data_IF_074344862415
#
_entry.id   IF_074344862415
#
_cell.length_a   1.000
_cell.length_b   1.000
_cell.length_c   1.000
_cell.angle_alpha   90.00
_cell.angle_beta   90.00
_cell.angle_gamma   90.00
#
_symmetry.space_group_name_H-M   'P 1'
#
loop_
_entity.id
_entity.type
_entity.pdbx_description
1 polymer ?
#
# COMPACT_ATOMS: atom_id res chain seq x y z
N UNK A 1 -35.29 -61.06 -21.27
CA UNK A 1 -36.15 -59.79 -21.10
C UNK A 1 -36.10 -59.62 -19.41
N UNK A 2 -35.78 -60.74 -18.31
CA UNK A 2 -35.74 -60.55 -16.86
C UNK A 2 -34.68 -60.44 -16.57
N UNK A 3 -33.73 -60.87 -17.60
CA UNK A 3 -32.21 -61.15 -16.92
C UNK A 3 -31.59 -59.63 -17.16
N UNK A 4 -31.83 -58.88 -18.49
CA UNK A 4 -31.29 -57.48 -18.65
C UNK A 4 -31.98 -56.22 -17.85
N UNK A 5 -32.83 -56.51 -17.29
CA UNK A 5 -33.96 -55.39 -16.09
C UNK A 5 -33.37 -55.94 -14.84
N UNK A 6 -33.05 -56.92 -14.15
CA UNK A 6 -31.75 -57.39 -12.95
C UNK A 6 -30.42 -56.29 -13.39
N UNK A 7 -30.07 -56.64 -14.42
CA UNK A 7 -28.32 -56.17 -14.99
C UNK A 7 -28.60 -54.87 -14.63
N UNK A 8 -29.68 -53.71 -15.55
CA UNK A 8 -30.01 -52.44 -14.94
C UNK A 8 -30.18 -51.82 -14.18
N UNK A 9 -30.94 -52.59 -13.32
CA UNK A 9 -31.80 -52.37 -11.64
C UNK A 9 -30.72 -52.05 -10.68
N UNK A 10 -29.10 -53.72 -11.24
CA UNK A 10 -28.30 -53.99 -10.37
C UNK A 10 -27.51 -52.50 -10.80
N UNK A 11 -27.18 -52.74 -11.89
CA UNK A 11 -26.03 -51.32 -12.58
C UNK A 11 -26.45 -50.28 -12.40
N UNK A 12 -27.37 -49.53 -11.94
CA UNK A 12 -28.07 -47.94 -11.63
C UNK A 12 -27.97 -48.77 -9.49
N UNK A 13 -28.67 -49.63 -8.84
CA UNK A 13 -28.05 -49.21 -7.63
C UNK A 13 -26.57 -49.27 -7.29
N UNK A 14 -25.24 -50.00 -8.36
CA UNK A 14 -24.33 -49.49 -7.94
C UNK A 14 -23.76 -48.27 -8.29
N UNK A 15 -24.20 -47.59 -9.53
CA UNK A 15 -23.84 -46.25 -9.46
C UNK A 15 -24.58 -45.47 -8.75
N UNK A 16 -25.65 -45.33 -8.10
CA UNK A 16 -26.16 -44.58 -6.50
C UNK A 16 -25.29 -44.97 -5.55
N UNK A 17 -24.86 -46.01 -5.57
CA UNK A 17 -24.16 -46.16 -3.92
C UNK A 17 -22.50 -45.67 -4.28
N UNK A 18 -22.24 -45.84 -5.56
CA UNK A 18 -20.56 -44.99 -5.56
C UNK A 18 -21.13 -43.69 -5.77
N UNK A 19 -22.04 -42.91 -6.35
CA UNK A 19 -22.92 -41.53 -6.05
C UNK A 19 -22.98 -41.01 -4.40
N UNK A 20 -23.55 -41.81 -3.36
CA UNK A 20 -23.19 -41.82 -2.25
C UNK A 20 -21.88 -41.51 -1.45
N UNK A 21 -21.04 -42.33 -2.23
CA UNK A 21 -19.64 -42.59 -1.52
C UNK A 21 -19.43 -41.12 -2.43
N UNK A 22 -19.62 -40.20 -1.77
CA UNK A 22 -18.67 -38.57 -1.74
C UNK A 22 -17.99 -39.11 -0.96
N UNK A 23 -16.81 -38.40 -0.93
CA UNK A 23 -15.44 -38.28 0.14
C UNK A 23 -16.16 -36.84 1.34
N UNK A 24 -17.14 -37.02 2.28
CA UNK A 24 -17.44 -36.90 3.19
C UNK A 24 -16.17 -36.19 4.10
N UNK A 25 -14.94 -35.56 3.03
CA UNK A 25 -13.95 -35.55 4.02
C UNK A 25 -12.76 -34.89 2.84
N UNK A 26 -13.36 -33.67 1.95
CA UNK A 26 -12.48 -32.77 1.31
C UNK A 26 -12.59 -31.72 2.52
N UNK A 27 -11.56 -31.63 3.91
CA UNK A 27 -11.02 -30.55 4.68
C UNK A 27 -10.78 -29.71 3.72
N UNK A 28 -11.33 -28.54 3.64
CA UNK A 28 -11.21 -27.34 2.93
C UNK A 28 -9.58 -26.84 3.11
N UNK A 29 -8.97 -27.69 2.06
CA UNK A 29 -7.68 -27.85 1.58
C UNK A 29 -7.31 -26.18 2.15
N UNK A 30 -6.47 -26.27 3.50
CA UNK A 30 -6.85 -24.87 4.70
C UNK A 30 -6.36 -23.96 3.61
N UNK A 31 -6.65 -23.30 3.56
CA UNK A 31 -6.46 -21.55 3.00
C UNK A 31 -5.66 -21.16 3.78
N UNK A 32 -4.43 -21.49 3.30
CA UNK A 32 -3.24 -21.08 4.12
C UNK A 32 -3.03 -19.42 4.67
N UNK A 33 -3.31 -19.10 5.92
CA UNK A 33 -3.09 -18.02 6.28
C UNK A 33 -2.43 -17.32 5.82
N UNK A 34 -2.23 -16.92 4.55
CA UNK A 34 -1.50 -15.61 3.96
C UNK A 34 -0.64 -14.87 5.46
N UNK A 35 0.75 -14.91 5.94
CA UNK A 35 0.84 -13.60 6.86
C UNK A 35 0.42 -12.55 6.33
N UNK A 36 0.43 -11.38 7.45
CA UNK A 36 0.08 -10.26 7.27
C UNK A 36 1.33 -9.80 6.43
N UNK A 37 2.51 -10.03 5.93
CA UNK A 37 3.66 -9.77 5.24
C UNK A 37 3.53 -10.12 3.87
N UNK A 38 3.28 -11.67 3.82
CA UNK A 38 2.70 -11.90 2.02
C UNK A 38 1.81 -11.31 1.56
N UNK A 39 0.49 -10.32 2.69
CA UNK A 39 -0.63 -9.79 2.16
C UNK A 39 0.07 -8.45 1.74
N UNK A 40 0.87 -7.65 2.23
CA UNK A 40 1.40 -6.78 2.28
C UNK A 40 2.53 -6.98 0.77
N UNK A 41 3.02 -7.26 0.55
CA UNK A 41 3.56 -7.97 -0.46
C UNK A 41 3.12 -8.05 -1.35
N UNK A 42 1.63 -8.74 -1.81
CA UNK A 42 0.79 -8.89 -2.72
C UNK A 42 0.64 -7.92 -3.10
N UNK A 43 -0.02 -6.80 -2.00
CA UNK A 43 -0.42 -5.54 -2.57
C UNK A 43 0.32 -4.41 -3.16
N UNK A 44 1.22 -4.50 -3.11
CA UNK A 44 2.86 -3.76 -3.29
C UNK A 44 2.85 -4.28 -4.56
N UNK A 45 2.89 -5.43 -5.51
CA UNK A 45 3.02 -6.03 -6.19
C UNK A 45 2.27 -6.02 -7.36
N UNK A 46 0.49 -5.79 -6.62
CA UNK A 46 -0.75 -5.06 -7.40
C UNK A 46 -0.24 -3.47 -7.67
N UNK A 47 -0.14 -2.99 -6.55
CA UNK A 47 0.68 -1.15 -7.13
C UNK A 47 1.37 -0.85 -8.07
N UNK A 48 2.25 -1.78 -7.73
CA UNK A 48 3.50 -1.65 -8.92
C UNK A 48 2.82 -1.83 -10.46
N UNK A 49 2.23 -2.60 -10.53
CA UNK A 49 1.55 -3.17 -11.74
C UNK A 49 1.10 -2.28 -12.32
N UNK A 50 0.04 -2.19 -11.18
CA UNK A 50 -0.90 -1.04 -12.08
C UNK A 50 0.18 0.87 -12.06
N UNK A 51 0.46 0.84 -11.57
CA UNK A 51 1.24 2.25 -11.50
C UNK A 51 2.13 1.89 -12.82
N UNK A 52 2.64 1.44 -13.43
CA UNK A 52 3.77 0.94 -14.69
C UNK A 52 2.88 0.54 -15.77
N UNK A 53 1.67 0.46 -15.93
CA UNK A 53 0.49 -0.23 -16.75
C UNK A 53 0.05 1.93 -16.88
N UNK A 54 -0.71 2.57 -15.65
CA UNK A 54 -1.04 3.63 -15.98
C UNK A 54 0.30 4.84 -16.52
N UNK A 55 1.44 4.29 -16.01
CA UNK A 55 1.94 5.70 -16.70
C UNK A 55 2.69 5.48 -17.69
N UNK A 56 2.78 4.15 -17.81
CA UNK A 56 2.98 3.65 -19.74
C UNK A 56 1.58 5.04 -20.32
N UNK A 57 0.35 4.22 -19.91
CA UNK A 57 -0.02 4.50 -20.82
C UNK A 57 -0.30 6.34 -20.30
N UNK A 58 0.07 7.05 -19.65
CA UNK A 58 -0.12 8.80 -19.84
C UNK A 58 1.03 8.81 -20.16
N UNK A 59 2.24 8.72 -20.12
CA UNK A 59 3.52 9.06 -20.37
C UNK A 59 4.27 8.66 -21.38
N UNK A 60 3.64 7.69 -21.81
CA UNK A 60 4.98 6.36 -23.09
C UNK A 60 5.89 5.73 -22.43
N UNK A 61 6.99 5.90 -22.82
CA UNK A 61 7.82 5.54 -22.02
C UNK A 61 9.22 6.57 -21.32
N UNK A 62 8.59 7.89 -20.94
CA UNK A 62 8.85 8.74 -20.67
C UNK A 62 8.43 9.20 -19.25
N UNK A 63 8.48 7.85 -18.28
CA UNK A 63 8.64 8.50 -16.60
C UNK A 63 10.13 7.26 -15.81
N UNK A 64 9.60 7.48 -14.97
CA UNK A 64 10.91 6.58 -14.33
C UNK A 64 9.97 5.78 -13.37
N UNK A 65 9.70 4.72 -13.14
CA UNK A 65 9.18 4.26 -12.06
C UNK A 65 10.18 3.43 -10.69
N UNK A 66 10.72 3.31 -9.89
CA UNK A 66 11.73 2.66 -8.86
C UNK A 66 11.28 1.16 -9.23
N UNK A 67 11.94 0.33 -9.22
CA UNK A 67 11.79 -0.78 -8.83
C UNK A 67 11.99 -1.63 -7.78
N UNK A 68 10.82 -1.76 -6.42
CA UNK A 68 10.53 -1.98 -5.43
C UNK A 68 10.78 -0.94 -4.52
N UNK A 69 10.89 -0.94 -3.13
CA UNK A 69 10.69 -0.08 -1.67
C UNK A 69 12.38 0.75 -1.92
N UNK A 70 12.04 2.06 -1.46
CA UNK A 70 13.41 3.08 -1.75
C UNK A 70 13.49 3.16 -0.52
N UNK A 71 14.41 3.01 0.54
CA UNK A 71 15.09 3.73 2.19
C UNK A 71 15.23 5.20 1.80
N UNK A 72 14.81 5.94 1.89
CA UNK A 72 15.95 7.37 1.82
C UNK A 72 16.23 7.58 3.45
N UNK A 73 17.46 8.42 3.80
CA UNK A 73 17.25 8.60 4.95
C UNK A 73 17.59 10.68 5.16
N UNK A 74 16.25 10.36 5.93
CA UNK A 74 14.95 11.72 5.72
C UNK A 74 15.43 12.32 6.91
N UNK A 75 16.14 12.24 8.37
CA UNK A 75 16.71 12.80 9.80
C UNK A 75 17.95 11.91 9.99
N UNK A 76 18.89 12.38 9.98
CA UNK A 76 19.78 11.92 10.18
C UNK A 76 20.36 11.77 11.43
N UNK A 77 20.79 10.77 12.65
CA UNK A 77 20.81 11.47 13.95
C UNK A 77 19.49 11.22 14.80
N UNK A 78 18.36 11.29 14.49
CA UNK A 78 17.26 10.71 14.91
C UNK A 78 16.82 9.35 15.33
N UNK A 79 16.05 9.36 16.36
CA UNK A 79 15.55 7.13 16.06
C UNK A 79 14.88 6.96 15.01
N UNK A 80 14.36 7.57 14.31
CA UNK A 80 13.85 6.75 12.74
C UNK A 80 14.74 7.91 11.77
N UNK A 81 15.74 7.57 11.69
CA UNK A 81 16.46 8.53 10.45
C UNK A 81 16.54 8.64 8.79
N UNK A 82 15.65 6.85 8.89
CA UNK A 82 15.15 6.67 7.37
C UNK A 82 13.96 6.33 7.66
N UNK A 83 13.20 6.37 6.42
CA UNK A 83 11.83 5.76 5.87
C UNK A 83 11.69 5.22 4.72
N UNK A 84 11.01 4.54 4.38
CA UNK A 84 10.84 3.92 3.25
C UNK A 84 9.37 3.96 2.46
N UNK A 85 9.67 4.26 0.72
CA UNK A 85 8.78 4.62 0.04
C UNK A 85 8.26 3.50 -0.41
N UNK A 86 7.41 2.66 -0.72
CA UNK A 86 6.37 1.84 -1.02
C UNK A 86 6.80 2.20 -2.33
N UNK A 87 6.39 2.97 -3.20
CA UNK A 87 6.79 3.18 -4.63
C UNK A 87 6.95 4.66 -4.92
N UNK A 88 8.02 5.09 -5.86
CA UNK A 88 8.50 6.25 -6.10
C UNK A 88 8.06 6.53 -7.71
N UNK A 89 7.47 7.23 -8.00
CA UNK A 89 7.44 7.35 -9.76
C UNK A 89 8.08 8.58 -9.89
N UNK A 90 8.70 8.84 -11.05
CA UNK A 90 9.03 10.32 -11.52
C UNK A 90 8.90 10.69 -13.17
N UNK A 91 7.45 11.72 -13.35
CA UNK A 91 7.35 12.10 -14.49
C UNK A 91 7.41 13.28 -14.93
N UNK A 92 7.10 14.11 -16.18
CA UNK A 92 6.98 15.49 -17.11
C UNK A 92 6.47 16.18 -16.00
N UNK A 93 5.32 15.70 -15.29
CA UNK A 93 4.69 16.78 -14.74
C UNK A 93 4.46 16.73 -13.10
N UNK A 94 5.81 15.63 -12.76
CA UNK A 94 5.75 15.60 -11.06
C UNK A 94 6.49 14.18 -10.38
N UNK A 95 7.01 14.21 -9.19
CA UNK A 95 7.40 13.60 -8.38
C UNK A 95 6.62 12.75 -7.32
N UNK A 96 6.08 11.71 -7.57
CA UNK A 96 5.35 11.17 -6.79
C UNK A 96 5.71 9.70 -5.88
N UNK A 97 4.85 9.93 -4.49
CA UNK A 97 5.24 8.95 -3.54
C UNK A 97 4.01 8.52 -3.51
N UNK A 98 3.91 7.04 -2.95
CA UNK A 98 2.53 6.09 -2.90
C UNK A 98 2.64 5.36 -1.85
N UNK A 99 2.26 5.08 -0.92
CA UNK A 99 1.92 4.42 0.54
C UNK A 99 1.01 3.85 -0.18
N UNK A 100 0.79 2.37 -0.13
CA UNK A 100 -0.03 1.16 0.22
C UNK A 100 -0.41 0.56 1.04
N UNK A 101 -1.58 0.89 1.03
CA UNK A 101 -2.45 -0.50 2.04
C UNK A 101 -3.28 -1.37 1.40
N UNK A 102 -3.58 -2.28 1.79
CA UNK A 102 -4.37 -3.73 1.54
C UNK A 102 -5.21 -3.94 2.36
N UNK A 103 -6.39 -2.86 2.92
CA UNK A 103 -7.18 -2.55 3.69
C UNK A 103 -8.30 -3.39 2.65
N UNK A 104 -9.46 -3.66 3.18
CA UNK A 104 -10.61 -4.20 2.66
C UNK A 104 -11.70 -3.18 3.13
N UNK A 105 -12.67 -3.16 2.43
CA UNK A 105 -13.84 -2.86 2.72
C UNK A 105 -13.57 -1.11 3.08
N UNK A 106 -14.96 -0.49 4.13
CA UNK A 106 -15.13 0.64 4.27
C UNK A 106 -13.85 1.55 4.78
N UNK A 107 -13.34 2.92 4.32
CA UNK A 107 -12.62 3.52 4.77
C UNK A 107 -13.09 4.87 5.26
N UNK A 108 -13.15 5.55 6.65
CA UNK A 108 -13.83 6.29 6.59
C UNK A 108 -12.87 7.53 7.26
N UNK A 109 -13.43 8.71 7.68
CA UNK A 109 -12.84 9.62 8.38
C UNK A 109 -12.59 9.69 9.68
N UNK A 110 -11.69 9.46 10.53
CA UNK A 110 -11.68 9.02 11.64
C UNK A 110 -11.64 10.48 12.52
N UNK A 111 -12.09 10.15 13.70
CA UNK A 111 -12.21 11.44 14.95
C UNK A 111 -10.89 11.95 15.30
N UNK A 112 -10.08 10.80 15.35
CA UNK A 112 -8.50 11.14 15.85
C UNK A 112 -7.26 11.53 14.34
N UNK A 113 -7.19 13.06 15.01
CA UNK A 113 -6.09 13.43 13.64
C UNK A 113 -4.78 12.60 13.25
N UNK A 114 -5.09 12.85 11.83
CA UNK A 114 -3.90 11.70 11.06
C UNK A 114 -4.63 10.28 11.15
N UNK A 115 -5.44 10.08 11.45
CA UNK A 115 -5.96 8.41 11.27
C UNK A 115 -7.18 8.53 10.23
N UNK A 116 -7.53 7.03 9.69
CA UNK A 116 -8.92 6.39 9.22
C UNK A 116 -9.55 5.64 10.02
N UNK A 117 -10.43 5.28 9.81
CA UNK A 117 -11.47 4.17 10.30
C UNK A 117 -11.57 3.10 9.43
N UNK A 118 -10.82 2.01 9.55
CA UNK A 118 -11.22 1.04 8.75
C UNK A 118 -12.40 0.11 9.23
N UNK A 119 -13.78 0.19 8.17
CA UNK A 119 -14.59 -1.03 9.32
C UNK A 119 -14.56 -2.29 8.64
N UNK A 120 -14.38 -3.04 9.19
CA UNK A 120 -14.12 -4.82 8.78
C UNK A 120 -15.56 -5.27 8.19
N UNK A 121 -15.47 -6.47 7.54
CA UNK A 121 -16.66 -7.22 7.07
C UNK A 121 -17.54 -7.47 8.58
N UNK A 122 -17.40 -7.66 9.36
CA UNK A 122 -18.09 -8.04 10.55
C UNK A 122 -18.58 -6.62 11.67
N UNK A 123 -18.24 -5.28 10.85
CA UNK A 123 -18.65 -4.00 11.02
C UNK A 123 -17.67 -3.63 12.68
N UNK A 124 -16.78 -4.44 12.66
CA UNK A 124 -15.15 -3.82 13.72
C UNK A 124 -15.08 -2.43 13.08
N UNK A 125 -14.85 -1.70 13.81
CA UNK A 125 -14.31 0.01 13.66
C UNK A 125 -12.94 -0.22 14.36
N UNK A 126 -11.97 0.32 13.31
CA UNK A 126 -10.46 0.15 13.45
C UNK A 126 -9.90 1.24 13.25
N UNK A 127 -9.21 2.33 13.86
CA UNK A 127 -8.45 3.45 13.72
C UNK A 127 -6.92 2.80 13.31
N UNK A 128 -6.27 3.37 12.25
CA UNK A 128 -5.18 3.29 11.53
C UNK A 128 -4.84 4.91 11.47
N UNK A 129 -3.81 4.71 11.58
CA UNK A 129 -2.68 5.63 10.55
C UNK A 129 -2.66 6.16 9.25
N UNK A 130 -3.14 7.19 9.18
CA UNK A 130 -3.26 7.37 7.31
C UNK A 130 -2.23 7.32 6.93
N UNK A 131 -2.41 6.51 5.25
CA UNK A 131 -1.36 6.47 4.50
C UNK A 131 -0.81 7.57 4.42
N UNK A 132 -0.93 9.11 4.12
CA UNK A 132 -0.86 10.09 3.55
C UNK A 132 0.09 10.78 5.28
N UNK A 133 -0.50 10.51 6.09
CA UNK A 133 0.24 10.84 7.57
C UNK A 133 1.69 10.32 7.80
N UNK A 134 1.40 8.81 7.09
CA UNK A 134 2.68 8.18 6.73
C UNK A 134 3.72 8.78 5.96
N UNK A 135 3.03 9.63 4.47
CA UNK A 135 3.96 10.04 3.79
C UNK A 135 4.66 11.12 4.03
N UNK A 136 3.88 11.99 5.37
CA UNK A 136 3.79 13.09 4.86
C UNK A 136 5.46 13.89 5.24
N UNK A 137 6.39 13.01 6.02
CA UNK A 137 7.93 13.13 6.55
C UNK A 137 8.33 13.02 5.23
N UNK A 138 8.25 12.09 4.89
CA UNK A 138 8.69 11.50 3.19
C UNK A 138 8.99 12.46 2.29
N UNK A 139 7.40 13.31 1.96
CA UNK A 139 6.87 14.52 0.99
C UNK A 139 7.76 15.40 1.59
N UNK A 140 7.55 16.25 2.62
CA UNK A 140 8.61 17.27 2.95
C UNK A 140 9.91 17.16 2.90
N UNK A 141 10.58 15.83 3.48
CA UNK A 141 11.73 15.91 3.05
C UNK A 141 12.12 16.22 1.43
N UNK A 142 11.65 15.38 0.75
CA UNK A 142 12.10 15.73 -0.64
C UNK A 142 11.51 17.18 -0.91
N UNK A 143 10.56 17.74 -0.99
CA UNK A 143 10.01 19.23 -1.04
C UNK A 143 11.30 19.95 -0.69
N UNK A 144 11.90 19.82 0.75
CA UNK A 144 13.29 20.36 1.39
C UNK A 144 14.44 20.29 0.43
N UNK A 145 14.73 19.18 0.01
CA UNK A 145 15.97 19.12 -1.12
C UNK A 145 15.71 18.85 -2.27
N UNK A 146 14.43 19.17 -3.04
CA UNK A 146 14.96 19.17 -4.46
C UNK A 146 14.22 20.42 -4.48
N UNK A 147 14.38 20.94 -6.09
CA UNK A 147 13.76 22.17 -6.68
C UNK A 147 12.17 22.33 -6.54
N UNK A 148 11.99 23.83 -6.19
CA UNK A 148 10.85 24.10 -5.83
C UNK A 148 9.36 23.81 -7.26
N UNK A 149 10.17 23.75 -8.34
CA UNK A 149 9.94 23.67 -9.17
C UNK A 149 9.48 23.15 -9.61
N UNK A 150 9.71 21.84 -8.73
CA UNK A 150 9.28 19.69 -8.96
C UNK A 150 8.29 19.86 -7.95
N UNK A 151 6.74 19.79 -8.73
CA UNK A 151 5.99 19.13 -7.64
C UNK A 151 6.50 17.76 -6.71
N UNK A 152 6.05 17.82 -5.68
CA UNK A 152 6.37 16.38 -5.21
C UNK A 152 5.07 16.09 -4.19
N UNK A 153 4.00 14.72 -4.94
CA UNK A 153 3.36 14.62 -4.33
C UNK A 153 3.48 12.90 -3.68
N UNK A 154 2.69 13.13 -1.96
CA UNK A 154 2.02 12.11 -1.59
C UNK A 154 0.81 11.28 -2.13
N UNK A 155 0.52 10.06 -2.09
CA UNK A 155 -1.03 10.15 -2.42
C UNK A 155 -1.04 8.44 -1.75
N UNK A 156 -2.08 8.12 -0.82
CA UNK A 156 -2.58 6.75 -0.19
C UNK A 156 -2.75 5.97 -1.59
N UNK A 157 -2.58 4.59 -1.77
CA UNK A 157 -3.41 3.83 -2.66
C UNK A 157 -3.77 2.31 -2.07
N UNK A 158 -4.70 2.12 -1.85
CA UNK A 158 -5.72 1.11 -1.24
C UNK A 158 -6.15 -0.04 -2.32
N UNK A 159 -4.80 -1.10 -2.28
CA UNK A 159 -5.13 -2.19 -3.32
C UNK A 159 -6.16 -3.15 -3.66
N UNK A 160 -6.60 -3.16 -2.50
CA UNK A 160 -7.65 -4.42 -2.17
C UNK A 160 -9.36 -3.60 -3.05
N UNK A 161 -9.37 -4.60 -4.12
CA UNK A 161 -9.93 -4.46 -5.37
C UNK A 161 -11.31 -4.09 -4.88
N UNK A 162 -12.34 -4.58 -3.61
CA UNK A 162 -13.37 -3.59 -2.88
C UNK A 162 -13.39 -2.97 -2.25
N UNK A 163 -12.53 -2.09 -1.89
CA UNK A 163 -12.03 -1.32 -1.26
C UNK A 163 -13.32 -0.07 -1.47
N UNK A 164 -13.90 0.74 -0.42
CA UNK A 164 -14.98 1.59 -0.26
C UNK A 164 -14.29 3.34 0.22
N UNK A 165 -13.91 4.32 -0.30
CA UNK A 165 -13.55 5.30 0.24
C UNK A 165 -14.59 6.01 0.04
N UNK A 166 -15.14 6.65 1.58
CA UNK A 166 -15.82 7.54 1.49
C UNK A 166 -15.82 9.04 0.99
N UNK A 167 -16.24 9.67 0.69
CA UNK A 167 -16.65 10.62 -0.27
C UNK A 167 -16.17 12.23 0.33
N UNK A 168 -15.86 11.60 1.87
CA UNK A 168 -15.09 12.99 2.33
C UNK A 168 -13.67 12.92 2.90
N UNK A 169 -13.40 11.57 2.18
CA UNK A 169 -11.85 11.56 2.51
C UNK A 169 -11.29 12.71 1.47
N UNK A 170 -9.78 12.80 1.77
CA UNK A 170 -9.01 13.45 0.77
C UNK A 170 -8.20 12.82 -0.42
N UNK A 171 -8.60 13.29 -1.46
CA UNK A 171 -8.72 12.95 -2.58
C UNK A 171 -7.23 12.86 -3.28
N UNK A 172 -6.05 12.34 -2.32
CA UNK A 172 -5.01 11.84 -2.12
C UNK A 172 -5.00 10.66 -1.65
N UNK A 173 -6.15 10.09 -1.26
CA UNK A 173 -6.76 8.81 -0.70
C UNK A 173 -7.72 7.73 -2.12
N UNK A 174 -6.60 6.89 -2.21
CA UNK A 174 -7.45 6.38 -3.70
C UNK A 174 -7.65 4.69 -3.66
N UNK A 175 -8.75 4.30 -4.52
CA UNK A 175 -8.55 3.11 -4.47
C UNK A 175 -7.48 2.65 -6.38
N UNK A 176 -7.26 1.79 -6.54
CA UNK A 176 -6.48 1.34 -7.52
C UNK A 176 -7.01 2.02 -8.52
N UNK A 177 -8.31 1.65 -8.58
CA UNK A 177 -8.69 2.07 -9.78
C UNK A 177 -8.68 3.47 -10.18
N UNK A 178 -9.12 4.24 -8.89
CA UNK A 178 -9.21 5.95 -9.52
C UNK A 178 -7.79 6.72 -9.99
N UNK A 179 -6.57 5.95 -9.35
CA UNK A 179 -5.20 5.91 -10.03
C UNK A 179 -4.79 6.67 -11.32
N UNK A 180 -5.79 6.37 -12.35
CA UNK A 180 -5.54 6.85 -13.56
C UNK A 180 -6.39 8.06 -13.72
N UNK A 181 -7.16 8.49 -13.15
CA UNK A 181 -8.05 9.50 -13.24
C UNK A 181 -6.97 10.63 -12.18
N UNK A 182 -6.88 10.41 -11.26
CA UNK A 182 -5.92 10.95 -10.24
C UNK A 182 -4.60 11.27 -11.00
N UNK A 183 -3.77 10.62 -11.22
CA UNK A 183 -2.66 10.71 -12.25
C UNK A 183 -2.55 12.26 -13.71
N UNK A 184 -4.57 11.99 -14.24
CA UNK A 184 -4.81 13.03 -14.89
C UNK A 184 -4.95 14.09 -14.70
N UNK A 185 -5.32 14.23 -13.43
CA UNK A 185 -5.55 15.67 -13.22
C UNK A 185 -4.08 16.54 -12.51
N UNK A 186 -3.40 15.62 -12.11
CA UNK A 186 -1.79 15.82 -11.77
C UNK A 186 -1.61 16.50 -12.69
N UNK A 187 -1.64 15.79 -14.05
CA UNK A 187 -1.06 16.46 -15.25
C UNK A 187 -1.43 17.72 -15.96
N UNK A 188 -2.84 17.69 -15.41
CA UNK A 188 -3.67 18.70 -16.70
C UNK A 188 -3.49 19.93 -15.22
N UNK A 189 -2.87 19.91 -14.46
CA UNK A 189 -2.92 20.76 -13.07
C UNK A 189 -1.34 21.19 -13.33
N UNK A 190 -0.37 20.40 -14.17
CA UNK A 190 1.07 21.03 -14.81
C UNK A 190 1.06 21.52 -16.40
N UNK A 191 -0.07 21.53 -16.74
CA UNK A 191 0.00 22.20 -18.07
C UNK A 191 0.34 23.24 -18.15
N UNK A 192 1.25 23.45 -19.41
CA UNK A 192 1.93 24.74 -19.63
C UNK A 192 2.94 25.61 -18.68
N UNK A 193 3.29 24.35 -18.26
CA UNK A 193 4.74 24.48 -16.96
C UNK A 193 6.11 23.80 -17.79
N UNK A 194 6.99 23.88 -17.61
CA UNK A 194 8.53 23.65 -18.12
C UNK A 194 8.29 21.80 -17.33
N UNK A 195 8.33 20.47 -18.14
CA UNK A 195 8.70 19.53 -17.91
C UNK A 195 9.68 19.08 -17.41
N UNK A 196 9.24 18.47 -16.23
CA UNK A 196 10.74 17.81 -15.39
C UNK A 196 11.59 16.87 -16.50
N UNK A 197 12.44 17.37 -16.10
CA UNK A 197 13.75 16.34 -16.65
C UNK A 197 13.98 15.24 -15.95
N UNK A 198 13.49 13.93 -16.37
CA UNK A 198 13.29 13.01 -15.59
C UNK A 198 14.54 12.31 -15.05
N UNK A 199 15.50 12.20 -16.14
CA UNK A 199 17.09 11.89 -15.53
C UNK A 199 18.20 12.53 -14.68
N UNK A 200 17.48 13.87 -14.86
CA UNK A 200 18.12 14.97 -13.28
C UNK A 200 17.13 14.94 -12.35
N UNK A 201 15.70 14.77 -11.86
CA UNK A 201 15.15 14.64 -11.38
C UNK A 201 15.42 13.06 -10.31
N UNK A 202 15.20 11.99 -11.21
CA UNK A 202 16.17 10.58 -10.47
C UNK A 202 17.46 11.05 -10.04
N UNK A 203 18.33 10.81 -10.63
CA UNK A 203 19.63 11.43 -10.22
C UNK A 203 19.76 12.16 -8.56
N UNK A 204 18.94 13.34 -8.68
CA UNK A 204 18.79 14.33 -7.27
C UNK A 204 17.72 13.10 -6.54
N UNK A 205 16.59 12.56 -6.70
CA UNK A 205 15.80 11.57 -5.67
C UNK A 205 16.68 10.64 -5.06
N UNK A 206 17.98 10.36 -6.19
CA UNK A 206 18.25 8.75 -5.59
C UNK A 206 20.41 9.20 -4.86
N UNK A 207 19.99 10.63 -4.72
CA UNK A 207 21.50 10.90 -4.15
C UNK A 207 20.73 10.70 -2.63
N UNK A 208 19.75 10.53 -2.14
CA UNK A 208 18.82 10.68 -0.72
C UNK A 208 18.71 9.10 -0.54
N UNK A 209 19.44 8.14 -1.27
CA UNK A 209 18.75 6.62 -1.26
C UNK A 209 19.95 6.06 -0.46
N UNK A 210 19.14 5.48 0.50
CA UNK A 210 20.04 4.46 1.40
C UNK A 210 20.27 3.20 0.17
N UNK A 211 21.52 2.67 0.47
CA UNK A 211 21.69 1.56 -0.87
C UNK A 211 22.74 0.74 -0.27
N UNK A 212 22.71 0.81 1.19
CA UNK A 212 23.59 -0.29 1.97
C UNK A 212 22.63 -1.47 2.43
N UNK A 213 22.98 -3.04 2.10
CA UNK A 213 22.46 -3.83 2.75
C UNK A 213 22.14 -3.63 4.23
N UNK A 214 22.72 -3.18 4.81
CA UNK A 214 22.45 -3.53 6.39
C UNK A 214 21.31 -2.61 6.89
N UNK A 215 21.63 -1.00 6.08
CA UNK A 215 20.46 -0.26 6.49
C UNK A 215 19.29 -0.38 6.48
N UNK A 216 18.60 -1.53 5.20
CA UNK A 216 17.43 -2.25 5.28
C UNK A 216 17.32 -3.05 6.00
N UNK A 217 18.60 -4.24 6.60
CA UNK A 217 17.79 -5.01 7.51
C UNK A 217 17.24 -3.81 9.10
N UNK A 218 18.76 -3.14 9.15
CA UNK A 218 18.36 -2.26 10.70
C UNK A 218 16.98 -1.56 10.47
N UNK A 219 16.61 -0.81 9.20
CA UNK A 219 15.08 -0.09 9.14
C UNK A 219 14.20 -1.42 9.43
N UNK A 220 14.29 -2.53 8.77
CA UNK A 220 13.11 -3.34 9.40
C UNK A 220 12.98 -3.93 10.52
N UNK A 221 14.31 -4.02 11.33
CA UNK A 221 14.29 -4.69 13.27
C UNK A 221 13.73 -3.34 13.53
N UNK A 222 14.19 -1.99 13.21
CA UNK A 222 13.48 -0.84 13.71
C UNK A 222 12.26 -1.05 13.90
N UNK A 223 11.25 -1.14 12.44
CA UNK A 223 9.86 -1.22 12.27
C UNK A 223 9.21 -2.40 12.40
N UNK A 224 9.86 -3.57 12.67
CA UNK A 224 9.20 -4.99 13.24
C UNK A 224 8.27 -4.63 14.39
N UNK A 225 6.98 -5.33 14.67
CA UNK A 225 5.94 -4.91 15.51
C UNK A 225 6.54 -5.93 16.44
N UNK A 226 7.55 -5.43 17.78
CA UNK A 226 7.61 -6.19 18.80
C UNK A 226 6.64 -5.79 20.17
N UNK A 227 5.72 -6.50 19.96
CA UNK A 227 4.64 -6.61 21.38
C UNK A 227 4.60 -5.15 22.63
N UNK A 228 3.66 -4.31 22.36
CA UNK A 228 2.37 -4.19 23.38
C UNK A 228 3.50 -3.21 24.42
N UNK A 229 4.60 -2.60 24.07
CA UNK A 229 4.94 -1.83 25.56
C UNK A 229 6.04 -0.44 24.93
N UNK A 230 5.55 -0.45 23.44
CA UNK A 230 6.18 1.02 22.89
C UNK A 230 5.46 1.86 22.97
N UNK A 231 4.05 1.90 23.13
CA UNK A 231 3.25 2.91 22.99
C UNK A 231 3.22 3.64 24.69
N UNK A 232 3.80 3.09 25.61
CA UNK A 232 3.77 3.74 26.99
C UNK A 232 5.19 4.13 27.05
N UNK A 233 6.54 3.95 26.28
CA UNK A 233 7.23 4.91 25.90
C UNK A 233 6.95 6.16 25.67
N UNK A 234 5.79 6.35 24.76
CA UNK A 234 5.46 7.60 23.69
C UNK A 234 5.08 8.70 24.86
N UNK A 235 4.00 7.81 25.62
CA UNK A 235 3.45 8.61 27.09
C UNK A 235 4.26 9.70 27.60
N UNK A 236 5.51 8.98 28.23
CA UNK A 236 7.13 8.96 29.28
C UNK A 236 7.79 10.34 28.77
N UNK A 237 8.20 9.79 27.28
CA UNK A 237 9.29 11.07 25.89
C UNK A 237 8.30 12.32 26.32
N UNK A 238 6.85 11.93 25.47
CA UNK A 238 6.46 13.17 25.01
C UNK A 238 5.72 14.63 26.10
N UNK A 239 5.95 13.61 27.33
CA UNK A 239 5.54 14.64 28.81
C UNK A 239 6.20 15.97 29.61
N UNK A 240 7.68 14.78 29.05
CA UNK A 240 9.01 15.52 29.65
C UNK A 240 9.47 17.17 28.92
N UNK A 241 8.90 17.22 27.58
CA UNK A 241 9.60 18.35 26.68
C UNK A 241 8.30 19.39 26.67
N UNK A 242 6.91 19.02 27.30
CA UNK A 242 5.78 20.42 27.44
C UNK A 242 5.74 21.25 28.44
N UNK A 243 7.12 20.83 29.39
CA UNK A 243 6.75 21.93 30.77
C UNK A 243 8.10 22.40 30.56
N UNK A 244 8.39 23.08 30.18
CA UNK A 244 9.53 24.13 29.69
C UNK A 244 9.33 25.33 29.76
N UNK A 245 8.99 26.40 30.18
CA UNK A 245 8.84 27.71 29.19
C UNK A 245 7.72 28.09 28.66
N UNK A 246 6.68 28.40 29.59
CA UNK A 246 5.82 29.78 29.73
C UNK A 246 4.93 29.62 30.94
#
# INVERSE_FOLDING_TARGET
>A
MFLEILVAVGGYRLFKGLRRRRPSGSRSAGRVKRSSHEIGAAGEAVAQAKLRTTLQWLCGNDFYLHDGQLLIEHAPGTAFPTAEIDHLAITPFGIFIFETKNWSRRIAPSSSPGKLTRIAPNGEAEDRRSPIEQNRSKVRFLRDQLPPIWPVTGAGLFTFPEVMLEPTLSTDLLSINDLLHWLRLRREAFNGKTPIDISRARAAVLMYAETSANSLLDHKTRVAPDSGNFAKLQEGILGNYFHANT
#
